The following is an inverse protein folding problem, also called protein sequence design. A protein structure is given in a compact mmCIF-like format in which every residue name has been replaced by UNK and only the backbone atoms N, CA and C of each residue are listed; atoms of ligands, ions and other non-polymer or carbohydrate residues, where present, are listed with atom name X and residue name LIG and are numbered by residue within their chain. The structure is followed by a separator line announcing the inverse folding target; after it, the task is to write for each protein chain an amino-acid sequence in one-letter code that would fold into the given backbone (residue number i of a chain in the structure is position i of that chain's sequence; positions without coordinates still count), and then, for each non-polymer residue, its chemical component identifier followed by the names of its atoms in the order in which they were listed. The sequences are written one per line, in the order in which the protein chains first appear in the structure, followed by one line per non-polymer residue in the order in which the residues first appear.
data_IF_463250453171
#
_entry.id   IF_463250453171
#
_cell.length_a   1.000
_cell.length_b   1.000
_cell.length_c   1.000
_cell.angle_alpha   90.00
_cell.angle_beta   90.00
_cell.angle_gamma   90.00
#
_symmetry.space_group_name_H-M   'P 1'
#
loop_
_entity.id
_entity.type
_entity.pdbx_description
1 polymer ?
#
# COMPACT_ATOMS: atom_id res chain seq x y z
N UNK A 1 -11.65 16.21 10.42
CA UNK A 1 -12.89 15.26 10.75
C UNK A 1 -12.30 13.94 11.46
N UNK A 2 -12.94 13.27 12.08
CA UNK A 2 -12.37 11.86 12.69
C UNK A 2 -13.70 10.77 11.81
N UNK A 3 -13.02 10.12 11.00
CA UNK A 3 -13.10 8.56 10.36
C UNK A 3 -14.13 7.76 10.65
N UNK A 4 -15.21 7.45 11.19
CA UNK A 4 -15.95 6.70 11.56
C UNK A 4 -15.86 5.23 10.90
N UNK A 5 -15.41 5.32 9.79
CA UNK A 5 -15.05 3.99 8.86
C UNK A 5 -14.06 3.31 9.74
N UNK A 6 -13.03 4.57 9.64
CA UNK A 6 -11.81 3.64 10.24
C UNK A 6 -11.17 3.51 11.67
N UNK A 7 -12.35 4.00 12.33
CA UNK A 7 -11.86 4.27 14.04
C UNK A 7 -12.90 3.21 14.39
N UNK A 8 -14.19 2.73 14.50
CA UNK A 8 -15.00 1.73 14.83
C UNK A 8 -15.82 0.83 13.95
N UNK A 9 -16.22 0.93 12.65
CA UNK A 9 -17.14 0.62 12.52
C UNK A 9 -16.00 -0.63 11.69
N UNK A 10 -15.27 -0.28 11.08
CA UNK A 10 -14.19 -1.36 10.10
C UNK A 10 -12.83 -2.22 10.89
N UNK A 11 -12.96 -1.87 12.12
CA UNK A 11 -11.84 -2.81 13.57
C UNK A 11 -12.88 -3.45 14.59
N UNK A 12 -12.54 -4.35 14.63
CA UNK A 12 -12.79 -5.66 15.73
C UNK A 12 -11.50 -4.86 16.55
N UNK A 13 -12.33 -5.69 17.72
CA UNK A 13 -11.09 -6.26 19.21
C UNK A 13 -10.18 -6.93 18.62
N UNK A 14 -10.64 -7.77 17.98
CA UNK A 14 -9.44 -9.22 17.50
C UNK A 14 -8.81 -8.10 16.27
N UNK A 15 -9.33 -7.46 15.64
CA UNK A 15 -8.33 -6.71 14.76
C UNK A 15 -7.16 -5.83 15.57
N UNK A 16 -7.75 -5.04 16.32
CA UNK A 16 -6.69 -3.90 17.13
C UNK A 16 -5.36 -5.02 18.06
N UNK A 17 -6.07 -6.45 18.61
CA UNK A 17 -4.91 -7.20 19.20
C UNK A 17 -4.59 -7.64 18.13
N UNK A 18 -4.61 -8.06 16.79
CA UNK A 18 -3.51 -8.58 15.89
C UNK A 18 -2.42 -7.83 15.33
N UNK A 19 -3.43 -6.32 15.52
CA UNK A 19 -1.92 -5.45 15.12
C UNK A 19 -1.11 -5.14 16.33
N UNK A 20 -1.33 -5.16 17.45
CA UNK A 20 -0.57 -5.25 18.26
C UNK A 20 0.38 -5.99 18.51
N UNK A 21 0.21 -7.23 18.48
CA UNK A 21 0.90 -8.47 18.34
C UNK A 21 1.74 -8.47 16.98
N UNK A 22 1.50 -7.98 16.15
CA UNK A 22 2.26 -7.83 14.68
C UNK A 22 3.25 -6.74 14.90
N UNK A 23 2.88 -5.70 15.59
CA UNK A 23 4.27 -4.78 15.86
C UNK A 23 4.97 -4.89 16.65
N UNK A 24 4.53 -5.53 17.80
CA UNK A 24 5.57 -6.44 18.67
C UNK A 24 6.51 -7.32 18.42
N UNK A 25 6.06 -8.19 17.43
CA UNK A 25 6.77 -9.21 16.83
C UNK A 25 7.81 -8.64 16.07
N UNK A 26 7.34 -7.25 15.14
CA UNK A 26 8.21 -6.54 13.68
C UNK A 26 9.31 -5.82 15.06
N UNK A 27 9.03 -5.42 16.32
CA UNK A 27 9.79 -4.37 17.10
C UNK A 27 10.83 -5.58 17.66
N UNK A 28 10.81 -6.60 18.03
CA UNK A 28 11.09 -7.48 18.86
C UNK A 28 12.22 -8.85 17.87
N UNK A 29 12.20 -8.30 16.99
CA UNK A 29 12.87 -9.06 15.77
C UNK A 29 14.04 -8.76 15.35
N UNK A 30 14.77 -9.60 15.82
CA UNK A 30 16.76 -9.40 15.35
C UNK A 30 16.75 -9.30 13.84
N UNK A 31 16.19 -9.22 13.16
CA UNK A 31 16.33 -9.38 11.78
C UNK A 31 16.61 -7.24 11.47
N UNK A 32 17.44 -7.71 10.51
CA UNK A 32 18.06 -5.83 10.19
C UNK A 32 16.41 -5.43 9.22
N UNK A 33 16.65 -3.85 9.42
CA UNK A 33 15.50 -2.98 9.07
C UNK A 33 15.59 -3.54 7.43
N UNK A 34 16.36 -3.50 6.76
CA UNK A 34 16.46 -4.24 5.35
C UNK A 34 15.93 -5.30 5.19
N UNK A 35 16.22 -6.40 6.04
CA UNK A 35 15.87 -7.79 5.69
C UNK A 35 14.30 -7.91 6.16
N UNK A 36 13.71 -6.63 7.14
CA UNK A 36 12.15 -6.65 7.37
C UNK A 36 11.71 -6.14 6.35
N UNK A 37 12.02 -5.00 5.63
CA UNK A 37 11.35 -4.50 4.59
C UNK A 37 11.19 -6.42 3.40
N UNK A 38 12.45 -6.23 2.87
CA UNK A 38 12.27 -7.44 2.50
C UNK A 38 11.65 -8.36 2.33
N UNK A 39 11.55 -8.99 3.72
CA UNK A 39 10.39 -10.02 3.99
C UNK A 39 9.06 -9.39 4.67
N UNK A 40 8.63 -8.36 3.83
CA UNK A 40 7.38 -7.79 4.53
C UNK A 40 6.62 -8.47 5.03
N UNK A 41 5.86 -9.64 4.15
CA UNK A 41 5.59 -10.86 4.32
C UNK A 41 4.80 -10.84 6.15
N UNK A 42 5.83 -11.07 6.45
CA UNK A 42 6.08 -11.66 7.75
C UNK A 42 5.52 -10.68 8.99
N UNK A 43 5.36 -9.60 8.37
CA UNK A 43 5.21 -8.27 9.32
C UNK A 43 3.99 -7.54 9.20
N UNK A 44 2.98 -7.75 8.11
CA UNK A 44 2.14 -7.19 7.38
C UNK A 44 0.93 -7.67 8.01
N UNK A 45 0.04 -7.22 7.98
CA UNK A 45 -2.08 -8.12 7.84
C UNK A 45 -1.83 -8.49 6.57
N UNK A 46 -2.46 -9.56 6.52
CA UNK A 46 -3.05 -9.98 5.20
C UNK A 46 -3.94 -8.39 4.65
N UNK A 47 -4.51 -7.81 5.39
CA UNK A 47 -5.51 -6.57 4.31
C UNK A 47 -4.50 -5.88 3.86
N UNK A 48 -3.18 -5.92 4.02
CA UNK A 48 -2.40 -5.05 3.26
C UNK A 48 -1.66 -5.37 2.13
N UNK A 49 -1.96 -7.02 2.21
CA UNK A 49 -1.18 -7.89 0.88
C UNK A 49 -2.63 -7.87 0.14
N UNK A 50 -3.81 -7.98 0.88
CA UNK A 50 -5.08 -8.49 0.15
C UNK A 50 -5.01 -6.37 -1.01
N UNK A 51 -4.60 -5.20 -0.31
CA UNK A 51 -4.84 -4.27 -1.14
C UNK A 51 -3.96 -4.28 -1.92
N UNK A 52 -2.69 -4.53 -1.71
CA UNK A 52 -1.64 -4.91 -3.54
C UNK A 52 -2.12 -5.20 -4.20
N UNK A 53 -2.44 -6.69 -4.30
CA UNK A 53 -3.15 -7.87 -5.02
C UNK A 53 -4.09 -6.64 -5.60
N UNK A 54 -5.26 -5.97 -4.83
CA UNK A 54 -6.22 -5.69 -5.94
C UNK A 54 -5.41 -4.56 -6.67
N UNK A 55 -4.82 -3.80 -6.16
CA UNK A 55 -4.14 -2.73 -6.73
C UNK A 55 -3.05 -3.03 -8.27
N UNK A 56 -2.70 -4.22 -7.97
CA UNK A 56 -1.99 -5.09 -9.11
C UNK A 56 -2.82 -5.46 -10.11
N UNK A 57 -4.05 -6.10 -9.80
CA UNK A 57 -5.29 -6.21 -10.35
C UNK A 57 -5.63 -5.05 -11.28
N UNK A 58 -5.60 -4.16 -10.38
CA UNK A 58 -6.78 -2.75 -11.49
C UNK A 58 -5.32 -2.04 -12.43
N UNK A 59 -4.09 -2.75 -11.91
CA UNK A 59 -2.77 -1.97 -12.67
C UNK A 59 -2.65 -2.32 -14.25
N UNK A 60 -2.85 -3.65 -13.96
CA UNK A 60 -3.08 -4.86 -15.29
C UNK A 60 -4.13 -4.36 -16.26
N UNK A 61 -5.44 -3.70 -15.95
CA UNK A 61 -6.54 -3.44 -16.72
C UNK A 61 -5.85 -2.37 -17.76
N UNK A 62 -5.03 -1.36 -16.82
CA UNK A 62 -5.24 -0.63 -17.40
C UNK A 62 -3.04 -0.94 -18.94
N UNK A 63 -2.66 -1.54 -18.51
CA UNK A 63 -1.63 -1.90 -19.61
C UNK A 63 -1.13 -1.24 -20.49
N UNK A 64 -2.43 -1.49 -21.50
CA UNK A 64 -2.40 -1.32 -22.95
C UNK A 64 -3.00 -0.11 -23.38
N UNK A 65 -3.39 0.87 -22.20
CA UNK A 65 -4.16 1.94 -22.56
C UNK A 65 -3.33 2.95 -21.56
N UNK A 66 -2.63 3.92 -23.51
CA UNK A 66 -1.94 4.68 -23.21
C UNK A 66 -2.49 6.03 -22.12
N UNK A 67 -1.86 7.26 -21.65
CA UNK A 67 -2.12 7.76 -20.81
C UNK A 67 -1.59 8.33 -19.46
N UNK A 68 -1.93 8.79 -18.11
CA UNK A 68 -1.21 8.90 -17.61
C UNK A 68 -1.94 8.23 -16.03
N UNK A 69 -1.56 8.49 -14.96
CA UNK A 69 -2.30 8.00 -13.49
C UNK A 69 -2.37 8.67 -12.53
N UNK A 70 -3.99 9.30 -12.50
CA UNK A 70 -4.04 10.04 -11.38
C UNK A 70 -4.63 9.50 -9.94
N UNK A 71 -3.99 9.82 -8.66
CA UNK A 71 -4.46 9.20 -7.56
C UNK A 71 -4.78 10.03 -6.48
N UNK A 72 -5.86 10.05 -6.41
CA UNK A 72 -7.18 10.84 -5.66
C UNK A 72 -6.94 10.95 -4.37
N UNK A 73 -6.30 11.62 -3.19
CA UNK A 73 -6.76 11.23 -1.98
C UNK A 73 -5.32 9.99 -1.60
N UNK A 74 -4.26 10.56 -1.85
CA UNK A 74 -2.69 9.55 -1.62
C UNK A 74 -2.84 9.20 -0.40
N UNK A 75 -2.57 9.84 1.11
CA UNK A 75 -2.67 10.03 2.61
C UNK A 75 -1.40 10.25 2.22
N UNK A 76 -0.85 9.01 2.94
CA UNK A 76 0.61 9.03 3.31
C UNK A 76 1.38 8.23 2.13
N UNK A 77 0.48 7.93 0.62
CA UNK A 77 1.50 7.34 -0.06
C UNK A 77 1.71 6.51 -0.40
N UNK A 78 0.70 4.95 0.39
CA UNK A 78 0.98 3.78 0.01
C UNK A 78 0.51 3.66 -1.52
N UNK A 79 -0.99 4.17 -2.24
CA UNK A 79 -1.26 3.69 -3.39
C UNK A 79 -0.71 4.37 -4.24
N UNK A 80 0.02 5.50 -4.19
CA UNK A 80 0.70 6.36 -5.04
C UNK A 80 2.13 5.76 -5.41
N UNK A 81 2.80 5.23 -4.63
CA UNK A 81 4.05 4.04 -4.20
C UNK A 81 4.22 2.75 -4.92
N UNK A 82 2.87 2.21 -4.71
CA UNK A 82 2.65 1.16 -5.43
C UNK A 82 1.93 1.49 -6.62
N UNK A 83 1.12 2.15 -7.11
CA UNK A 83 1.25 2.11 -8.85
C UNK A 83 2.99 3.04 -9.69
N UNK A 84 3.48 3.63 -8.63
CA UNK A 84 5.29 3.73 -9.38
C UNK A 84 6.03 2.77 -9.15
N UNK A 85 5.58 1.63 -8.01
CA UNK A 85 6.63 0.40 -8.34
C UNK A 85 6.21 -0.58 -9.45
N UNK A 86 4.45 -0.90 -9.06
CA UNK A 86 4.04 -1.40 -10.98
C UNK A 86 4.43 -0.88 -12.07
N UNK A 87 4.23 0.55 -11.98
CA UNK A 87 5.08 0.91 -13.35
C UNK A 87 6.30 0.32 -13.90
N UNK A 88 7.38 0.76 -12.95
CA UNK A 88 8.38 0.11 -12.54
C UNK A 88 9.26 -0.87 -13.26
N UNK A 89 7.76 -2.32 -12.68
CA UNK A 89 7.65 -3.73 -12.81
C UNK A 89 7.81 -4.16 -14.11
N UNK A 90 6.26 -3.47 -14.79
CA UNK A 90 6.00 -3.59 -15.90
C UNK A 90 5.76 -3.06 -17.16
N UNK A 91 6.56 -1.84 -16.52
CA UNK A 91 6.47 -0.33 -17.90
C UNK A 91 7.30 0.25 -17.68
N UNK A 92 9.32 -0.58 -17.39
CA UNK A 92 10.18 -0.23 -17.06
C UNK A 92 10.58 1.02 -18.81
N UNK A 93 10.40 1.18 -19.33
CA UNK A 93 10.71 1.92 -20.44
C UNK A 93 9.50 2.86 -21.21
N UNK A 94 8.15 3.12 -20.52
CA UNK A 94 7.53 3.71 -20.77
C UNK A 94 7.44 4.84 -20.06
N UNK A 95 8.02 6.01 -20.44
CA UNK A 95 8.38 7.24 -19.88
C UNK A 95 6.91 8.21 -20.17
N UNK A 96 6.49 7.70 -21.21
CA UNK A 96 5.15 8.36 -20.89
C UNK A 96 3.98 8.07 -20.12
N UNK A 97 4.13 6.93 -18.94
CA UNK A 97 3.32 6.37 -18.10
C UNK A 97 3.41 7.14 -16.73
N UNK A 98 2.99 8.45 -16.60
CA UNK A 98 3.45 9.94 -15.60
C UNK A 98 2.51 9.42 -14.61
N UNK A 99 2.76 9.14 -13.11
CA UNK A 99 2.08 8.96 -12.31
C UNK A 99 1.79 10.19 -11.02
N UNK A 100 0.50 10.82 -11.06
CA UNK A 100 0.34 12.59 -9.74
C UNK A 100 -0.70 11.61 -9.10
N UNK A 101 -0.12 12.38 -7.46
CA UNK A 101 -0.86 12.01 -6.74
C UNK A 101 -1.35 13.31 -6.15
N UNK A 102 -2.64 13.14 -5.81
CA UNK A 102 -2.88 14.63 -5.30
C UNK A 102 -3.57 14.32 -3.55
N UNK A 103 -3.75 15.16 -2.55
CA UNK A 103 -4.36 15.42 -1.40
C UNK A 103 -3.92 16.49 -0.96
N UNK A 104 -5.15 16.74 0.24
CA UNK A 104 -5.28 17.98 1.20
C UNK A 104 -4.20 17.86 1.83
N UNK A 105 -3.36 16.79 2.28
CA UNK A 105 -2.23 16.60 3.08
C UNK A 105 -2.13 17.26 4.56
N UNK A 106 -3.53 17.53 4.96
CA UNK A 106 -3.94 17.71 6.28
C UNK A 106 -3.66 16.69 7.54
#
# INVERSE_FOLDING_TARGET
MKNIFRDNALQSKHDSKEIQLLMRYMKNSPESDFNKFDNFTKYVQKGSISRFIARYEVYKMQLNIPGVIIDIGVGRGASLFTWANLSSIFEPTNYTREIFGFDTFT
#
